data_IF_679821823741
#
_entry.id   IF_679821823741
#
_cell.length_a   1.000
_cell.length_b   1.000
_cell.length_c   1.000
_cell.angle_alpha   90.00
_cell.angle_beta   90.00
_cell.angle_gamma   90.00
#
_symmetry.space_group_name_H-M   'P 1'
#
loop_
_entity.id
_entity.type
_entity.pdbx_description
1 polymer ?
#
# COMPACT_ATOMS: atom_id res chain seq x y z
N UNK A 1 -20.42 78.95 16.98
CA UNK A 1 -19.33 78.01 18.14
C UNK A 1 -19.84 76.69 18.86
N UNK A 2 -19.33 75.74 18.72
CA UNK A 2 -19.98 74.05 19.09
C UNK A 2 -19.83 73.20 17.56
N UNK A 3 -19.42 72.10 17.68
CA UNK A 3 -18.20 72.02 18.52
C UNK A 3 -18.08 70.43 17.31
N UNK A 4 -17.21 70.28 17.71
CA UNK A 4 -16.42 68.82 16.37
C UNK A 4 -16.67 67.13 17.93
N UNK A 5 -17.53 66.74 17.32
CA UNK A 5 -17.63 65.55 17.96
C UNK A 5 -16.65 64.13 17.73
N UNK A 6 -15.59 64.55 17.84
CA UNK A 6 -14.44 63.18 17.77
C UNK A 6 -15.28 61.81 18.22
N UNK A 7 -15.31 61.23 17.58
CA UNK A 7 -15.60 59.50 17.60
C UNK A 7 -14.44 58.82 18.29
N UNK A 8 -14.35 58.88 19.31
CA UNK A 8 -13.20 57.61 20.18
C UNK A 8 -13.35 56.26 19.58
N UNK A 9 -12.74 55.77 18.73
CA UNK A 9 -12.72 54.48 18.71
C UNK A 9 -11.85 53.66 19.47
N UNK A 10 -12.40 53.14 20.53
CA UNK A 10 -11.95 52.14 21.28
C UNK A 10 -11.50 50.71 20.82
N UNK A 11 -10.45 50.84 19.67
CA UNK A 11 -9.82 49.38 19.19
C UNK A 11 -9.60 48.70 20.58
N UNK A 12 -9.84 47.82 20.91
CA UNK A 12 -10.08 47.03 21.81
C UNK A 12 -9.14 45.85 20.79
N UNK A 13 -7.97 45.51 20.63
CA UNK A 13 -7.22 44.81 20.29
C UNK A 13 -7.40 43.00 21.15
N UNK A 14 -7.87 42.11 20.23
CA UNK A 14 -8.20 40.84 20.75
C UNK A 14 -6.68 40.66 21.08
N UNK A 15 -6.03 39.77 22.25
CA UNK A 15 -4.78 38.94 22.25
C UNK A 15 -4.52 38.12 21.21
N UNK A 16 -4.14 37.92 19.86
CA UNK A 16 -3.89 36.47 19.30
C UNK A 16 -2.96 35.98 19.89
N UNK A 17 -3.43 34.72 20.71
CA UNK A 17 -2.96 33.45 21.24
C UNK A 17 -1.56 33.07 20.24
N UNK A 18 -0.31 33.16 20.91
CA UNK A 18 1.17 32.16 19.93
C UNK A 18 1.36 31.21 20.08
N UNK A 19 0.81 30.47 18.94
CA UNK A 19 1.33 29.42 19.08
C UNK A 19 2.55 28.52 19.40
N UNK A 20 3.34 27.86 20.01
CA UNK A 20 4.57 27.58 20.14
C UNK A 20 4.79 25.98 20.32
N UNK A 21 5.63 25.54 19.81
CA UNK A 21 5.83 24.20 19.50
C UNK A 21 7.17 23.88 20.45
N UNK A 22 6.88 22.66 20.75
CA UNK A 22 8.09 21.99 21.65
C UNK A 22 8.16 20.73 20.95
N UNK A 23 9.98 19.94 20.94
CA UNK A 23 9.78 19.04 20.05
C UNK A 23 10.50 18.02 21.75
N UNK A 24 10.42 16.73 21.51
CA UNK A 24 10.99 15.62 22.53
C UNK A 24 11.61 14.66 21.60
N UNK A 25 12.22 14.07 22.51
CA UNK A 25 12.93 13.12 21.61
C UNK A 25 12.62 11.61 23.09
N UNK A 26 12.37 10.80 22.08
CA UNK A 26 11.63 9.26 23.27
C UNK A 26 12.89 8.46 23.92
N UNK A 27 12.79 9.07 25.61
CA UNK A 27 14.10 8.03 26.21
C UNK A 27 14.00 6.28 25.48
N UNK A 28 12.91 5.25 24.90
CA UNK A 28 12.20 3.99 24.51
C UNK A 28 11.36 3.96 23.57
N UNK A 29 11.67 3.26 22.77
CA UNK A 29 10.52 2.89 21.90
C UNK A 29 9.12 2.48 22.04
N UNK A 30 8.51 2.77 23.82
CA UNK A 30 7.18 2.65 24.05
C UNK A 30 6.44 3.52 24.18
N UNK A 31 5.01 3.26 24.01
CA UNK A 31 4.18 4.24 24.21
C UNK A 31 4.37 5.35 25.55
N UNK A 32 4.26 6.24 25.67
CA UNK A 32 3.90 7.34 26.76
C UNK A 32 2.97 6.84 27.23
N UNK A 33 2.52 6.11 28.75
CA UNK A 33 1.45 6.14 29.81
C UNK A 33 1.06 7.85 29.57
N UNK A 34 1.87 9.26 30.02
CA UNK A 34 1.40 10.05 30.20
C UNK A 34 2.91 10.73 30.01
N UNK A 35 2.57 12.25 29.77
CA UNK A 35 3.44 13.71 29.62
C UNK A 35 4.04 13.76 30.43
N UNK A 36 3.02 14.13 31.87
CA UNK A 36 3.69 14.56 33.57
C UNK A 36 3.12 13.44 33.67
N UNK A 37 3.93 13.64 34.82
CA UNK A 37 3.68 12.66 36.23
C UNK A 37 2.14 12.41 36.66
N UNK A 38 2.45 14.20 37.08
CA UNK A 38 0.75 14.43 37.85
C UNK A 38 -0.44 13.76 37.29
N UNK A 39 -0.33 13.42 35.95
CA UNK A 39 -1.79 13.74 35.17
C UNK A 39 -2.34 12.06 34.57
N UNK A 40 -3.57 11.54 34.82
CA UNK A 40 -4.35 10.42 34.44
C UNK A 40 -2.83 9.95 33.63
N UNK A 41 -2.91 8.24 33.59
CA UNK A 41 -2.64 8.04 32.67
C UNK A 41 -3.75 7.91 30.97
N UNK A 42 -2.88 7.77 29.67
CA UNK A 42 -3.68 7.99 28.79
C UNK A 42 -3.85 5.93 28.75
N UNK A 43 -5.65 5.71 28.31
CA UNK A 43 -6.14 4.63 28.06
C UNK A 43 -5.60 4.37 26.74
N UNK A 44 -4.64 3.29 26.54
CA UNK A 44 -3.98 2.84 25.38
C UNK A 44 -5.25 2.10 24.35
N UNK A 45 -6.05 1.39 25.33
CA UNK A 45 -6.65 0.30 24.78
C UNK A 45 -8.03 1.01 24.10
N UNK A 46 -7.95 1.78 24.38
CA UNK A 46 -8.89 3.25 23.73
C UNK A 46 -8.55 3.71 22.47
N UNK A 47 -6.92 3.90 22.27
CA UNK A 47 -7.01 4.17 21.18
C UNK A 47 -6.92 2.78 20.01
N UNK A 48 -7.54 3.35 18.75
CA UNK A 48 -7.60 3.03 17.66
C UNK A 48 -5.96 2.88 16.68
N UNK A 49 -4.98 1.57 16.87
CA UNK A 49 -4.18 1.41 16.44
C UNK A 49 -4.32 1.50 14.45
N UNK A 50 -5.27 1.51 14.19
CA UNK A 50 -5.64 1.10 12.19
C UNK A 50 -5.27 2.61 12.08
N UNK A 51 -4.17 2.16 10.87
CA UNK A 51 -3.46 3.03 10.09
C UNK A 51 -5.00 3.29 8.66
N UNK A 52 -5.42 4.31 8.59
CA UNK A 52 -6.18 4.14 7.45
C UNK A 52 -5.49 4.04 6.31
N UNK A 53 -5.75 2.74 6.07
CA UNK A 53 -5.20 1.96 4.69
C UNK A 53 -5.97 3.10 3.70
N UNK A 54 -5.70 3.83 2.99
CA UNK A 54 -6.55 5.07 1.79
C UNK A 54 -6.70 3.23 0.65
N UNK A 55 -7.98 3.62 0.09
CA UNK A 55 -8.49 2.79 -1.15
C UNK A 55 -7.67 2.71 -2.03
N UNK A 56 -7.08 1.23 -2.14
CA UNK A 56 -5.67 1.60 -3.55
C UNK A 56 -6.30 2.13 -4.21
N UNK A 57 -5.24 2.57 -5.45
CA UNK A 57 -5.26 3.04 -6.63
C UNK A 57 -6.19 1.84 -7.18
N UNK A 58 -7.02 2.26 -8.66
CA UNK A 58 -7.35 1.08 -9.97
C UNK A 58 -6.18 0.18 -10.49
N UNK A 59 -5.43 1.03 -10.26
CA UNK A 59 -4.37 -0.33 -11.65
C UNK A 59 -3.76 -1.02 -9.76
N UNK A 60 -3.44 -1.16 -8.59
CA UNK A 60 -3.04 -2.10 -7.55
C UNK A 60 -4.39 -2.76 -6.72
N UNK A 61 -5.82 -2.22 -7.27
CA UNK A 61 -6.88 -3.14 -7.10
C UNK A 61 -6.90 -4.45 -8.03
N UNK A 62 -6.85 -3.77 -9.52
CA UNK A 62 -6.60 -4.63 -10.89
C UNK A 62 -5.60 -5.95 -10.03
N UNK A 63 -4.64 -5.38 -9.84
CA UNK A 63 -3.80 -6.59 -9.58
C UNK A 63 -3.77 -7.62 -8.54
N UNK A 64 -4.55 -7.05 -7.53
CA UNK A 64 -4.84 -7.82 -6.28
C UNK A 64 -6.14 -8.59 -6.73
N UNK A 65 -6.35 -8.49 -7.83
CA UNK A 65 -7.93 -9.12 -8.47
C UNK A 65 -6.55 -10.38 -9.03
N UNK A 66 -6.33 -9.79 -9.77
CA UNK A 66 -5.30 -10.60 -10.67
C UNK A 66 -4.46 -11.77 -9.71
N UNK A 67 -3.94 -11.56 -8.66
CA UNK A 67 -3.24 -12.13 -7.70
C UNK A 67 -4.63 -13.34 -7.23
N UNK A 68 -5.30 -12.77 -6.45
CA UNK A 68 -6.18 -13.96 -5.99
C UNK A 68 -6.76 -14.34 -6.91
N UNK A 69 -7.06 -14.26 -8.18
CA UNK A 69 -8.30 -15.06 -9.15
C UNK A 69 -6.75 -16.20 -9.47
N UNK A 70 -5.55 -15.89 -9.99
CA UNK A 70 -4.18 -16.90 -10.02
C UNK A 70 -4.21 -18.02 -8.96
N UNK A 71 -4.12 -17.43 -7.54
CA UNK A 71 -4.18 -17.78 -6.29
C UNK A 71 -5.09 -19.23 -6.40
N UNK A 72 -6.62 -18.99 -6.18
CA UNK A 72 -7.23 -19.91 -6.61
C UNK A 72 -7.33 -20.78 -8.25
N UNK A 73 -6.94 -20.52 -8.92
CA UNK A 73 -6.85 -21.85 -10.08
C UNK A 73 -5.47 -22.61 -9.78
N UNK A 74 -4.44 -22.17 -8.95
CA UNK A 74 -3.66 -22.81 -8.49
C UNK A 74 -3.96 -24.01 -7.75
N UNK A 75 -4.19 -23.16 -6.13
CA UNK A 75 -5.54 -23.97 -5.34
C UNK A 75 -6.29 -25.22 -6.18
N UNK A 76 -7.22 -24.94 -7.27
CA UNK A 76 -7.56 -25.71 -8.12
C UNK A 76 -6.80 -26.99 -9.01
N UNK A 77 -5.63 -27.05 -9.04
CA UNK A 77 -5.32 -27.31 -10.19
C UNK A 77 -4.93 -26.78 -11.24
N UNK A 78 -5.96 -25.85 -11.60
CA UNK A 78 -5.47 -25.49 -12.96
C UNK A 78 -4.33 -24.26 -13.36
N UNK A 79 -4.49 -24.21 -14.75
CA UNK A 79 -3.10 -23.67 -15.03
C UNK A 79 -3.82 -22.18 -15.02
N UNK A 80 -3.01 -21.11 -14.40
CA UNK A 80 -3.18 -19.85 -14.77
C UNK A 80 -2.89 -19.21 -16.31
N UNK A 81 -3.92 -17.86 -16.72
CA UNK A 81 -3.52 -17.96 -17.97
C UNK A 81 -2.15 -17.30 -18.77
N UNK A 82 -1.63 -17.12 -18.12
CA UNK A 82 -0.07 -16.52 -18.30
C UNK A 82 0.79 -18.31 -18.66
N UNK A 83 0.75 -19.21 -17.51
CA UNK A 83 1.04 -20.16 -17.92
C UNK A 83 0.39 -20.97 -19.08
N UNK A 84 -0.78 -20.54 -19.30
CA UNK A 84 -1.40 -21.25 -20.48
C UNK A 84 -0.81 -19.93 -21.66
N UNK A 85 -0.67 -19.24 -21.64
CA UNK A 85 -0.07 -18.67 -22.94
C UNK A 85 1.29 -19.29 -23.24
N UNK A 86 2.35 -19.39 -21.93
CA UNK A 86 3.76 -20.00 -22.01
C UNK A 86 3.25 -21.44 -23.10
N UNK A 87 2.54 -22.55 -22.44
CA UNK A 87 2.27 -23.79 -22.49
C UNK A 87 1.78 -23.27 -24.09
N UNK A 88 0.66 -22.48 -24.89
CA UNK A 88 0.59 -22.51 -26.14
C UNK A 88 1.85 -22.12 -27.13
N UNK A 89 2.71 -20.94 -26.69
CA UNK A 89 3.83 -20.61 -27.29
C UNK A 89 4.92 -21.65 -27.41
N UNK A 90 5.14 -22.43 -26.21
CA UNK A 90 5.50 -23.65 -26.11
C UNK A 90 5.04 -24.75 -27.13
N UNK A 91 4.04 -25.19 -27.56
CA UNK A 91 3.44 -25.83 -28.33
C UNK A 91 3.79 -25.66 -29.67
N UNK A 92 3.68 -24.55 -29.76
CA UNK A 92 3.83 -23.83 -31.36
C UNK A 92 5.19 -23.99 -31.45
N UNK A 93 6.17 -23.39 -30.71
CA UNK A 93 7.63 -23.62 -30.92
C UNK A 93 8.32 -25.06 -31.04
N UNK A 94 7.41 -26.10 -30.55
CA UNK A 94 8.22 -27.44 -30.51
C UNK A 94 7.74 -27.98 -31.98
N UNK A 95 6.83 -27.60 -32.40
CA UNK A 95 6.58 -28.51 -34.12
C UNK A 95 7.76 -27.85 -35.18
N UNK A 96 8.62 -26.48 -34.36
CA UNK A 96 9.03 -25.94 -35.98
C UNK A 96 10.45 -26.17 -35.87
N UNK A 97 11.13 -25.73 -37.09
CA UNK A 97 12.30 -26.53 -38.05
C UNK A 97 13.69 -25.88 -37.08
N UNK A 98 14.42 -26.59 -36.43
CA UNK A 98 15.76 -26.28 -36.19
C UNK A 98 16.22 -26.04 -34.69
N UNK A 99 14.55 -26.71 -33.42
CA UNK A 99 14.71 -26.70 -32.46
C UNK A 99 14.67 -28.12 -32.25
N UNK A 100 15.88 -28.12 -31.03
CA UNK A 100 16.02 -29.92 -30.61
C UNK A 100 14.89 -30.77 -29.93
N UNK A 101 13.87 -30.22 -30.27
CA UNK A 101 12.62 -30.95 -29.56
C UNK A 101 11.26 -31.56 -31.36
N UNK A 102 12.01 -31.09 -31.90
CA UNK A 102 11.57 -31.50 -33.65
C UNK A 102 11.66 -33.30 -33.86
N UNK A 103 10.19 -33.68 -33.69
CA UNK A 103 9.68 -34.94 -33.93
C UNK A 103 9.68 -35.63 -32.35
N UNK A 104 9.91 -35.10 -31.60
CA UNK A 104 9.27 -35.86 -29.63
C UNK A 104 8.23 -35.34 -30.01
N UNK A 105 7.23 -36.62 -28.93
CA UNK A 105 6.16 -35.80 -28.18
C UNK A 105 6.11 -34.88 -27.17
N UNK A 106 5.20 -34.01 -27.15
CA UNK A 106 5.04 -32.73 -26.22
C UNK A 106 5.26 -33.48 -25.01
N UNK A 107 6.13 -32.78 -24.28
CA UNK A 107 6.12 -33.06 -23.28
C UNK A 107 7.03 -31.59 -22.08
N UNK A 108 5.54 -30.84 -21.91
CA UNK A 108 6.27 -29.63 -20.99
C UNK A 108 7.34 -29.67 -19.54
N UNK A 109 7.58 -31.17 -18.99
CA UNK A 109 7.81 -31.57 -18.33
C UNK A 109 9.55 -31.26 -18.39
N UNK A 110 10.35 -31.12 -19.79
CA UNK A 110 11.67 -31.23 -20.55
C UNK A 110 12.13 -30.13 -20.07
N UNK A 111 11.60 -28.82 -20.06
CA UNK A 111 11.50 -27.41 -19.60
C UNK A 111 11.33 -26.74 -18.25
N UNK A 112 12.08 -26.41 -17.94
CA UNK A 112 11.99 -26.01 -16.72
C UNK A 112 11.36 -24.50 -16.75
N UNK A 113 9.76 -24.49 -16.22
CA UNK A 113 9.06 -23.48 -16.62
C UNK A 113 8.87 -22.56 -15.18
N UNK A 114 9.74 -23.29 -14.01
CA UNK A 114 9.66 -22.47 -13.00
C UNK A 114 10.27 -20.90 -12.41
N UNK A 115 11.16 -20.61 -13.71
CA UNK A 115 12.28 -19.14 -13.94
C UNK A 115 11.14 -18.34 -14.67
N UNK A 116 9.89 -18.75 -15.43
CA UNK A 116 9.10 -17.42 -16.02
C UNK A 116 8.50 -16.56 -14.89
N UNK A 117 8.48 -16.47 -13.44
CA UNK A 117 8.04 -15.42 -12.80
C UNK A 117 8.78 -14.57 -11.95
N UNK A 118 9.57 -14.28 -12.62
CA UNK A 118 10.99 -13.28 -11.91
C UNK A 118 11.22 -11.98 -12.51
N UNK A 119 10.89 -11.68 -13.35
CA UNK A 119 11.46 -10.63 -14.93
C UNK A 119 10.48 -10.05 -15.54
N UNK A 120 9.37 -10.37 -15.64
CA UNK A 120 8.52 -9.24 -16.30
C UNK A 120 7.47 -8.22 -15.18
#
# INVERSE_FOLDING_TARGET
MHQMGGQKGSSTSEPQLTRRKVNLEKATELWWERLLVNEPKINICAIDPTKPFGSPDSDTQAKIQELTYNSLLKQAGRKTPQEEKVENLLREAWGKDGLPFKGQPFDPSIVNMSGVNSDM
#
